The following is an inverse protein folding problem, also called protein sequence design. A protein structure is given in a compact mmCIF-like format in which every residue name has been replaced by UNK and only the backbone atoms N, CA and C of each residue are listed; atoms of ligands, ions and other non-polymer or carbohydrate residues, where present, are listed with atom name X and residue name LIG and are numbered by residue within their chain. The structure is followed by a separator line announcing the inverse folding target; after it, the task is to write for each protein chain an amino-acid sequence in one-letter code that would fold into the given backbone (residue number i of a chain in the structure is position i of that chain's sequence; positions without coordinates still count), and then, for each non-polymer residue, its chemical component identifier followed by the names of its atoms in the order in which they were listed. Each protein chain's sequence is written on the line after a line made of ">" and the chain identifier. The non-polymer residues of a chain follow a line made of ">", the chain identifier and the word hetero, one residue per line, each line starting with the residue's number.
data_IF_602238907666
#
_entry.id   IF_602238907666
#
_cell.length_a   1.000
_cell.length_b   1.000
_cell.length_c   1.000
_cell.angle_alpha   90.00
_cell.angle_beta   90.00
_cell.angle_gamma   90.00
#
_symmetry.space_group_name_H-M   'P 1'
#
loop_
_entity.id
_entity.type
_entity.pdbx_description
1 polymer ?
#
# COMPACT_ATOMS: atom_id res chain seq x y z
N UNK A 1 -10.31 -2.06 30.44
CA UNK A 1 -9.88 -1.35 29.58
C UNK A 1 -9.12 -1.63 28.80
N UNK A 2 -10.17 -1.61 27.41
CA UNK A 2 -9.38 -2.43 26.73
C UNK A 2 -8.97 -1.65 25.91
N UNK A 3 -7.01 -1.90 25.26
CA UNK A 3 -6.22 -1.24 24.79
C UNK A 3 -5.97 -1.56 23.44
N UNK A 4 -5.54 -0.27 22.46
CA UNK A 4 -6.28 -0.07 20.74
C UNK A 4 -4.44 0.48 20.50
N UNK A 5 -4.43 0.01 19.46
CA UNK A 5 -3.09 0.51 18.27
C UNK A 5 -3.89 1.22 17.40
N UNK A 6 -3.33 2.67 17.49
CA UNK A 6 -4.05 3.74 16.12
C UNK A 6 -2.81 4.41 15.66
N UNK A 7 -2.77 3.53 14.21
CA UNK A 7 -1.97 4.33 13.03
C UNK A 7 -2.38 4.85 12.10
N UNK A 8 -1.89 6.39 11.86
CA UNK A 8 -2.52 6.95 10.96
C UNK A 8 -1.16 7.38 9.72
N UNK A 9 -1.95 7.55 8.63
CA UNK A 9 -0.86 8.04 7.51
C UNK A 9 -1.23 9.40 6.42
N UNK A 10 -0.60 9.91 6.19
CA UNK A 10 -1.01 10.88 5.18
C UNK A 10 0.13 11.13 3.95
N UNK A 11 -0.42 10.49 2.86
CA UNK A 11 0.48 10.42 1.76
C UNK A 11 0.19 11.07 0.75
N UNK A 12 1.44 12.08 0.34
CA UNK A 12 1.55 13.00 -0.68
C UNK A 12 1.69 12.40 -2.13
N UNK A 13 0.52 11.54 -2.95
CA UNK A 13 1.12 10.79 -4.10
C UNK A 13 1.03 11.89 -5.41
N UNK A 14 1.88 11.91 -6.51
CA UNK A 14 1.69 12.90 -7.46
C UNK A 14 0.69 12.92 -8.01
N UNK A 15 0.19 13.89 -8.45
CA UNK A 15 -1.12 14.57 -9.19
C UNK A 15 -1.24 13.47 -10.14
N UNK A 16 -2.32 12.66 -10.08
CA UNK A 16 -3.02 11.80 -11.19
C UNK A 16 -2.91 10.27 -10.55
N UNK A 17 -2.10 10.00 -9.70
CA UNK A 17 -2.00 8.69 -8.88
C UNK A 17 -3.29 8.36 -7.99
N UNK A 18 -4.10 7.09 -8.44
CA UNK A 18 -5.38 7.23 -7.78
C UNK A 18 -5.23 5.71 -7.86
N UNK A 19 -5.33 4.89 -6.18
CA UNK A 19 -5.39 3.37 -6.06
C UNK A 19 -6.77 3.29 -5.58
N UNK A 20 -7.36 1.90 -6.28
CA UNK A 20 -8.47 1.67 -5.88
C UNK A 20 -8.88 1.14 -4.65
N UNK A 21 -9.83 1.33 -3.86
CA UNK A 21 -9.57 0.85 -2.59
C UNK A 21 -8.08 1.35 -1.57
N UNK A 22 -7.86 2.10 -2.19
CA UNK A 22 -6.97 2.54 -0.48
C UNK A 22 -7.23 4.62 -0.82
N UNK A 23 -6.64 4.90 0.61
CA UNK A 23 -6.83 6.16 0.57
C UNK A 23 -5.33 6.88 0.37
N UNK A 24 -5.15 8.14 0.02
CA UNK A 24 -3.75 8.34 0.64
C UNK A 24 -3.70 9.05 2.53
N UNK A 25 -4.75 9.33 2.62
CA UNK A 25 -5.40 9.29 4.11
C UNK A 25 -6.09 8.49 4.06
N UNK A 26 -5.29 7.56 5.73
CA UNK A 26 -6.03 6.76 6.28
C UNK A 26 -5.83 6.28 7.99
N UNK A 27 -6.61 5.97 8.55
CA UNK A 27 -6.18 5.85 10.17
C UNK A 27 -7.30 4.19 10.14
N UNK A 28 -5.96 3.82 10.51
CA UNK A 28 -6.06 2.24 11.31
C UNK A 28 -6.18 2.09 12.66
N UNK A 29 -7.07 0.96 13.29
CA UNK A 29 -7.13 1.02 14.99
C UNK A 29 -6.96 -0.73 14.79
N UNK A 30 -6.01 -1.07 15.56
CA UNK A 30 -6.33 -2.73 15.89
C UNK A 30 -6.03 -2.59 17.59
N UNK A 31 -6.95 -3.29 17.96
CA UNK A 31 -7.57 -3.89 19.41
C UNK A 31 -6.60 -4.64 19.20
N UNK A 32 -6.37 -4.56 21.23
CA UNK A 32 -5.13 -6.04 21.49
C UNK A 32 -6.30 -6.65 22.81
N UNK A 33 -6.26 -7.32 21.78
CA UNK A 33 -7.47 -8.66 22.43
C UNK A 33 -6.40 -9.55 24.02
N UNK A 34 -6.60 -8.88 24.83
CA UNK A 34 -6.52 -9.30 25.73
C UNK A 34 -7.10 -8.74 26.97
N UNK A 35 -7.50 -9.87 28.02
CA UNK A 35 -8.37 -9.53 29.54
C UNK A 35 -7.81 -9.40 30.44
N UNK A 36 -8.27 -8.37 31.44
CA UNK A 36 -7.16 -7.98 32.43
C UNK A 36 -6.67 -9.62 33.69
N UNK A 37 -7.62 -9.79 33.52
CA UNK A 37 -7.71 -11.83 33.91
C UNK A 37 -6.63 -12.86 33.59
N UNK A 38 -5.66 -12.34 32.40
CA UNK A 38 -4.96 -13.51 31.91
C UNK A 38 -3.46 -13.13 32.24
N UNK A 39 -3.10 -11.45 32.68
CA UNK A 39 -2.02 -11.50 33.31
C UNK A 39 -1.08 -10.88 31.97
N UNK A 40 0.14 -10.29 33.00
CA UNK A 40 0.84 -9.28 32.10
C UNK A 40 1.32 -10.32 30.93
N UNK A 41 2.36 -11.59 30.96
CA UNK A 41 2.02 -11.95 29.64
C UNK A 41 1.41 -12.23 28.54
N UNK A 42 0.66 -12.68 28.85
CA UNK A 42 -1.09 -12.65 27.40
C UNK A 42 -1.25 -11.70 27.29
N UNK A 43 -1.01 -10.59 28.02
CA UNK A 43 -1.44 -8.87 27.45
C UNK A 43 -0.53 -8.68 26.24
N UNK A 44 1.16 -9.27 27.16
CA UNK A 44 2.18 -8.94 26.13
C UNK A 44 2.32 -9.82 24.29
N UNK A 45 1.76 -10.74 24.85
CA UNK A 45 1.55 -11.71 23.61
C UNK A 45 0.65 -10.91 22.30
N UNK A 46 -0.78 -10.77 22.94
CA UNK A 46 -1.88 -10.19 22.54
C UNK A 46 -1.38 -9.00 21.74
N UNK A 47 -0.58 -7.87 22.69
CA UNK A 47 -0.25 -7.06 21.96
C UNK A 47 1.20 -6.73 20.95
N UNK A 48 1.98 -7.27 21.00
CA UNK A 48 2.80 -8.47 19.96
C UNK A 48 2.17 -8.52 18.69
N UNK A 49 1.03 -9.58 18.80
CA UNK A 49 0.38 -10.51 17.69
C UNK A 49 -0.87 -8.83 17.38
N UNK A 50 -0.92 -8.12 17.61
CA UNK A 50 -1.99 -6.80 17.13
C UNK A 50 -0.75 -5.66 16.55
N UNK A 51 0.06 -5.55 16.91
CA UNK A 51 1.18 -4.59 16.05
C UNK A 51 1.92 -5.61 14.98
N UNK A 52 1.89 -7.00 15.20
CA UNK A 52 2.24 -7.69 14.15
C UNK A 52 1.32 -7.67 12.75
N UNK A 53 0.43 -7.71 12.86
CA UNK A 53 -0.80 -7.22 11.98
C UNK A 53 -1.21 -6.21 11.45
N UNK A 54 -1.07 -4.85 12.83
CA UNK A 54 -0.82 -3.34 11.89
C UNK A 54 0.09 -3.52 11.26
N UNK A 55 1.69 -4.04 11.53
CA UNK A 55 2.50 -4.07 10.53
C UNK A 55 2.41 -4.29 8.64
N UNK A 56 1.29 -5.59 8.97
CA UNK A 56 1.36 -6.66 7.36
C UNK A 56 0.60 -5.73 7.06
N UNK A 57 -0.66 -5.33 7.39
CA UNK A 57 -1.76 -4.44 6.76
C UNK A 57 -1.10 -3.10 6.53
N UNK A 58 -0.50 -2.16 7.04
CA UNK A 58 -0.27 -0.73 6.33
C UNK A 58 1.31 -1.07 5.62
N UNK A 59 1.87 -2.38 5.87
CA UNK A 59 3.13 -2.48 5.16
C UNK A 59 2.69 -2.57 3.68
N UNK A 60 1.28 -4.12 3.34
CA UNK A 60 0.38 -4.15 2.00
C UNK A 60 0.28 -2.40 1.19
N UNK A 61 -0.38 -1.96 1.91
CA UNK A 61 -1.31 -0.60 1.45
C UNK A 61 0.11 0.00 0.82
N UNK A 62 1.22 1.02 1.79
CA UNK A 62 2.06 1.55 1.64
C UNK A 62 3.39 0.63 0.25
N UNK A 63 3.13 -0.31 0.13
CA UNK A 63 3.83 -0.88 -0.78
C UNK A 63 3.23 -1.12 -2.17
N UNK A 64 1.65 -1.09 -1.53
CA UNK A 64 0.71 -0.72 -3.18
C UNK A 64 0.93 0.82 -3.44
N UNK A 65 0.72 1.53 -2.70
CA UNK A 65 1.30 2.58 -2.82
C UNK A 65 2.66 3.38 -3.40
N UNK A 66 3.49 2.68 -3.56
CA UNK A 66 4.88 2.78 -4.02
C UNK A 66 5.25 1.85 -4.97
N UNK A 67 4.05 0.90 -5.77
CA UNK A 67 4.39 0.44 -7.21
C UNK A 67 3.58 1.02 -7.62
N UNK A 68 2.56 1.34 -7.27
CA UNK A 68 1.28 2.68 -8.24
C UNK A 68 2.25 3.63 -8.85
N UNK A 69 2.96 4.35 -7.61
CA UNK A 69 3.35 5.91 -8.34
C UNK A 69 4.94 5.44 -8.42
N UNK A 70 5.37 4.16 -8.56
CA UNK A 70 6.36 3.75 -9.38
C UNK A 70 6.04 3.27 -10.67
N UNK A 71 4.96 2.87 -11.19
CA UNK A 71 4.52 2.77 -12.25
C UNK A 71 3.92 3.78 -13.35
N UNK A 72 3.34 4.95 -12.40
CA UNK A 72 3.16 6.44 -12.82
C UNK A 72 4.52 7.55 -13.04
N UNK A 73 5.74 6.99 -12.78
CA UNK A 73 6.63 7.65 -12.69
C UNK A 73 7.54 7.00 -14.28
N UNK A 74 7.84 5.73 -13.74
CA UNK A 74 8.09 4.91 -15.41
C UNK A 74 7.13 5.53 -16.67
N UNK A 75 5.90 5.62 -16.71
CA UNK A 75 5.30 5.93 -17.63
C UNK A 75 5.30 7.33 -17.97
N UNK A 76 6.30 8.55 -17.27
CA UNK A 76 6.61 9.69 -17.49
C UNK A 76 7.67 10.07 -17.87
N UNK A 77 8.49 8.61 -18.30
CA UNK A 77 9.81 9.00 -18.99
C UNK A 77 9.24 9.20 -20.44
N UNK A 78 10.10 10.17 -21.33
CA UNK A 78 9.46 10.20 -22.93
C UNK A 78 9.86 9.20 -24.16
N UNK A 79 9.04 8.09 -24.33
CA UNK A 79 9.16 7.41 -25.41
C UNK A 79 9.84 7.74 -26.36
N UNK A 80 11.11 7.67 -26.58
CA UNK A 80 11.92 8.27 -27.52
C UNK A 80 10.97 7.61 -29.16
N UNK A 81 10.18 9.00 -29.87
CA UNK A 81 9.54 8.93 -31.10
C UNK A 81 10.49 8.44 -32.08
N UNK A 82 10.74 7.08 -31.99
CA UNK A 82 11.47 6.73 -33.03
C UNK A 82 10.62 7.18 -34.76
N UNK A 83 11.16 8.42 -34.92
CA UNK A 83 10.59 9.08 -36.38
C UNK A 83 10.70 7.70 -37.38
N UNK A 84 9.37 7.79 -37.58
CA UNK A 84 8.14 7.45 -38.89
C UNK A 84 9.26 8.21 -39.94
N UNK A 85 10.14 7.29 -40.29
CA UNK A 85 9.94 7.78 -41.85
C UNK A 85 9.94 5.81 -42.18
N UNK A 86 9.15 5.22 -42.80
CA UNK A 86 9.12 4.07 -44.08
C UNK A 86 9.32 2.74 -43.39
N UNK A 87 8.31 1.88 -43.23
CA UNK A 87 8.03 1.19 -43.88
C UNK A 87 6.53 0.53 -43.46
N UNK A 88 5.85 0.45 -44.30
CA UNK A 88 3.90 -0.92 -44.23
C UNK A 88 4.50 -2.18 -44.55
N UNK A 89 3.66 -2.85 -44.41
CA UNK A 89 3.29 -3.95 -44.72
C UNK A 89 3.83 -5.17 -43.06
N UNK A 90 3.21 -5.96 -42.59
CA UNK A 90 1.42 -6.91 -43.31
C UNK A 90 0.89 -7.45 -42.09
N UNK A 91 -0.41 -7.96 -42.81
CA UNK A 91 -1.11 -8.78 -41.69
C UNK A 91 -0.45 -10.49 -42.12
N UNK A 92 -0.74 -11.13 -41.01
CA UNK A 92 -1.34 -12.07 -40.34
C UNK A 92 -1.28 -13.45 -39.54
N UNK A 93 -2.08 -14.52 -39.20
CA UNK A 93 -1.92 -14.87 -38.57
C UNK A 93 -1.23 -16.69 -38.76
N UNK A 94 -0.37 -16.80 -37.44
CA UNK A 94 -0.18 -18.49 -37.31
C UNK A 94 0.70 -18.45 -36.26
#
# INVERSE_FOLDING_TARGET
>A
MSSSIKVTYDLKPPAGVKLDGLNAHESHEFSVQSSSDEGQKAYYTALQASIAKAKERIGNELTAWRDAVGKAELTKEPKQVKSDEEEEEEEDEQ
#
